data_IF_347985090979
#
_entry.id   IF_347985090979
#
_cell.length_a   1.000
_cell.length_b   1.000
_cell.length_c   1.000
_cell.angle_alpha   90.00
_cell.angle_beta   90.00
_cell.angle_gamma   90.00
#
_symmetry.space_group_name_H-M   'P 1'
#
loop_
_entity.id
_entity.type
_entity.pdbx_description
1 polymer ?
#
# COMPACT_ATOMS: atom_id res chain seq x y z
N UNK A 1 31.37 10.51 -15.98
CA UNK A 1 30.88 9.66 -14.70
C UNK A 1 29.47 9.95 -14.70
N UNK A 2 28.80 9.30 -14.25
CA UNK A 2 26.68 9.73 -13.63
C UNK A 2 26.82 10.84 -12.37
N UNK A 3 26.60 11.61 -12.31
CA UNK A 3 26.23 12.76 -11.56
C UNK A 3 25.48 11.97 -10.33
N UNK A 4 26.02 12.04 -8.84
CA UNK A 4 24.99 11.04 -8.07
C UNK A 4 24.08 12.34 -7.51
N UNK A 5 22.52 11.73 -8.09
CA UNK A 5 21.65 12.37 -7.43
C UNK A 5 20.72 11.64 -6.05
N UNK A 6 20.93 12.62 -4.99
CA UNK A 6 20.03 12.43 -3.58
C UNK A 6 18.03 11.88 -4.08
N UNK A 7 18.28 10.58 -3.82
CA UNK A 7 16.61 10.16 -3.91
C UNK A 7 15.90 10.87 -3.21
N UNK A 8 14.82 11.61 -3.63
CA UNK A 8 13.82 12.38 -2.89
C UNK A 8 12.74 11.58 -2.90
N UNK A 9 12.89 10.60 -1.74
CA UNK A 9 11.37 9.71 -1.25
C UNK A 9 11.03 10.69 -0.74
N UNK A 10 9.16 10.79 -1.19
CA UNK A 10 8.13 11.29 -0.45
C UNK A 10 8.32 11.63 0.70
N UNK A 11 7.66 12.26 1.77
CA UNK A 11 7.44 12.49 2.97
C UNK A 11 6.27 11.24 3.41
N UNK A 12 6.38 10.23 4.11
CA UNK A 12 5.23 9.39 5.06
C UNK A 12 5.29 9.41 6.16
N UNK A 13 3.74 9.29 6.43
CA UNK A 13 3.75 9.07 8.11
C UNK A 13 2.66 8.07 8.50
N UNK A 14 3.36 7.77 9.63
CA UNK A 14 2.99 6.17 10.27
C UNK A 14 1.31 6.15 10.48
N UNK A 15 0.99 5.61 10.43
CA UNK A 15 -1.04 5.34 11.02
C UNK A 15 -1.35 4.23 11.56
N UNK A 16 -1.52 4.25 12.68
CA UNK A 16 -2.20 2.66 13.89
C UNK A 16 -3.05 2.89 13.56
N UNK A 17 -4.07 1.65 13.13
CA UNK A 17 -4.92 1.02 12.65
C UNK A 17 -4.94 -0.73 13.13
N UNK A 18 -6.18 -1.33 13.79
CA UNK A 18 -6.71 -2.48 13.84
C UNK A 18 -7.34 -2.67 12.39
N UNK A 19 -7.16 -4.06 12.60
CA UNK A 19 -7.65 -4.60 11.41
C UNK A 19 -8.25 -5.80 12.31
N UNK A 20 -9.33 -6.79 11.51
CA UNK A 20 -10.11 -7.97 12.22
C UNK A 20 -8.76 -9.08 11.99
N UNK A 21 -8.51 -9.90 12.87
CA UNK A 21 -7.32 -10.70 12.32
C UNK A 21 -7.86 -12.04 11.92
N UNK A 22 -9.48 -12.13 11.03
CA UNK A 22 -9.50 -12.79 9.62
C UNK A 22 -8.75 -12.08 8.43
N UNK A 23 -9.18 -10.67 8.30
CA UNK A 23 -8.68 -10.41 7.44
C UNK A 23 -7.56 -9.63 7.34
N UNK A 24 -6.36 -9.99 8.85
CA UNK A 24 -4.65 -10.07 8.52
C UNK A 24 -4.27 -11.78 7.66
N UNK A 25 -5.17 -12.94 8.05
CA UNK A 25 -5.01 -13.91 7.69
C UNK A 25 -4.89 -14.14 6.45
N UNK A 26 -6.48 -13.60 6.09
CA UNK A 26 -6.57 -13.42 4.73
C UNK A 26 -5.77 -12.76 3.49
N UNK A 27 -5.33 -11.42 4.37
CA UNK A 27 -4.21 -11.09 3.67
C UNK A 27 -2.42 -11.74 3.74
N UNK A 28 -2.49 -12.36 4.59
CA UNK A 28 -0.97 -13.10 4.56
C UNK A 28 -0.76 -14.10 3.74
N UNK A 29 -2.27 -14.33 3.78
CA UNK A 29 -2.44 -16.41 2.88
C UNK A 29 -2.24 -15.54 1.63
N UNK A 30 -2.16 -14.54 0.98
CA UNK A 30 -2.98 -13.55 -0.16
C UNK A 30 -0.99 -13.41 -1.04
N UNK A 31 -0.76 -12.85 0.25
CA UNK A 31 0.70 -12.16 -0.16
C UNK A 31 1.91 -13.57 0.12
N UNK A 32 1.67 -14.68 0.55
CA UNK A 32 2.49 -15.76 1.09
C UNK A 32 2.91 -16.25 -0.10
N UNK A 33 4.52 -16.60 -0.64
CA UNK A 33 5.64 -16.74 -1.13
C UNK A 33 5.64 -15.48 -2.55
N UNK A 34 5.12 -14.31 -2.11
CA UNK A 34 5.32 -13.18 -3.05
C UNK A 34 6.30 -12.17 -2.35
N UNK A 35 6.99 -11.73 -2.89
CA UNK A 35 8.46 -10.60 -2.85
C UNK A 35 7.30 -9.56 -2.01
N UNK A 36 6.49 -9.23 -1.30
CA UNK A 36 5.72 -8.33 -0.64
C UNK A 36 5.44 -8.48 0.52
N UNK A 37 5.68 -7.10 1.40
CA UNK A 37 5.42 -7.02 2.79
C UNK A 37 3.72 -6.48 3.01
N UNK A 38 3.05 -7.07 4.03
CA UNK A 38 1.69 -6.53 4.77
C UNK A 38 1.77 -5.34 4.11
N UNK A 39 2.29 -4.40 4.40
CA UNK A 39 2.51 -2.48 4.85
C UNK A 39 2.58 -2.39 2.97
N UNK A 40 3.36 -2.95 2.27
CA UNK A 40 3.04 -2.38 1.11
C UNK A 40 1.48 -3.30 0.23
N UNK A 41 1.09 -4.20 0.82
CA UNK A 41 0.31 -4.36 0.38
C UNK A 41 -1.09 -3.62 0.79
N UNK A 42 -0.90 -3.00 1.88
CA UNK A 42 -2.23 -2.12 2.21
C UNK A 42 -2.26 -0.52 1.50
N UNK A 43 -1.23 -0.51 1.09
CA UNK A 43 -0.70 0.78 0.93
C UNK A 43 -1.48 1.41 -0.38
N UNK A 44 -1.14 -0.16 -1.35
CA UNK A 44 -1.28 -0.61 -2.93
C UNK A 44 -2.91 -0.44 -2.56
N UNK A 45 -3.31 -1.45 -1.52
CA UNK A 45 -4.68 -1.47 -1.93
C UNK A 45 -5.60 -0.30 -1.51
N UNK A 46 -5.33 0.44 -0.62
CA UNK A 46 -5.66 1.78 -0.26
C UNK A 46 -6.01 3.04 -1.60
N UNK A 47 -4.73 3.13 -2.19
CA UNK A 47 -5.05 3.77 -3.33
C UNK A 47 -5.59 3.55 -4.37
N UNK A 48 -5.64 2.14 -4.88
CA UNK A 48 -6.91 1.31 -5.79
C UNK A 48 -8.17 1.75 -5.19
N UNK A 49 -8.30 1.46 -3.54
CA UNK A 49 -9.98 2.31 -3.64
C UNK A 49 -10.27 3.23 -3.78
N UNK A 50 -9.32 4.51 -3.46
CA UNK A 50 -9.11 5.82 -3.35
C UNK A 50 -9.25 5.98 -5.03
N UNK A 51 -8.45 5.78 -6.04
CA UNK A 51 -8.74 5.41 -7.25
C UNK A 51 -9.94 5.34 -8.10
N UNK A 52 -10.57 4.32 -7.50
CA UNK A 52 -12.37 3.66 -7.39
C UNK A 52 -13.26 4.70 -7.14
N UNK A 53 -12.79 5.00 -6.51
CA UNK A 53 -13.73 6.29 -5.80
C UNK A 53 -14.06 7.62 -6.33
N UNK A 54 -12.79 7.77 -7.14
CA UNK A 54 -12.74 8.88 -7.93
C UNK A 54 -13.35 8.95 -9.24
N UNK A 55 -12.77 7.61 -9.78
CA UNK A 55 -13.69 7.37 -11.38
C UNK A 55 -15.11 6.78 -11.06
N UNK A 56 -15.85 6.92 -9.61
CA UNK A 56 -16.90 6.78 -9.45
C UNK A 56 -17.71 8.31 -9.14
N UNK A 57 -17.40 9.01 -8.74
CA UNK A 57 -17.11 10.04 -8.27
C UNK A 57 -17.45 11.33 -10.03
N UNK A 58 -16.65 10.67 -10.60
CA UNK A 58 -16.03 11.51 -12.47
C UNK A 58 -17.52 11.26 -13.29
N UNK A 59 -18.05 10.21 -12.76
CA UNK A 59 -19.06 9.69 -13.85
C UNK A 59 -20.83 10.18 -13.70
#
# INVERSE_FOLDING_TARGET
MKKFKIPSIPPTTNKCIRFPNNVIEDVENAIKGKDCTFTAFVVEAVKVALENLEESHSK
#
